data_IF_817635521211
#
_entry.id   IF_817635521211
#
_cell.length_a   1.000
_cell.length_b   1.000
_cell.length_c   1.000
_cell.angle_alpha   90.00
_cell.angle_beta   90.00
_cell.angle_gamma   90.00
#
_symmetry.space_group_name_H-M   'P 1'
#
loop_
_entity.id
_entity.type
_entity.pdbx_description
1 polymer ?
#
# COMPACT_ATOMS: atom_id res chain seq x y z
N UNK A 1 -2.25 -12.99 42.53
CA UNK A 1 -3.58 -14.11 42.81
C UNK A 1 -4.82 -13.59 43.33
N UNK A 2 -5.73 -13.92 42.30
CA UNK A 2 -7.46 -14.04 42.10
C UNK A 2 -8.19 -12.79 42.85
N UNK A 3 -8.90 -11.89 42.28
CA UNK A 3 -10.46 -12.41 41.40
C UNK A 3 -11.09 -11.93 40.82
N UNK A 4 -10.94 -11.55 39.57
CA UNK A 4 -12.67 -12.33 38.69
C UNK A 4 -13.72 -11.79 39.55
N UNK A 5 -14.46 -10.82 38.96
CA UNK A 5 -16.06 -10.40 38.79
C UNK A 5 -16.62 -10.42 37.19
N UNK A 6 -17.04 -11.25 36.63
CA UNK A 6 -18.05 -11.56 34.82
C UNK A 6 -19.62 -10.89 35.70
N UNK A 7 -20.20 -10.50 34.35
CA UNK A 7 -21.36 -9.92 34.60
C UNK A 7 -22.28 -9.57 33.33
N UNK A 8 -21.83 -10.30 31.82
CA UNK A 8 -23.15 -10.74 31.37
C UNK A 8 -24.03 -10.16 30.99
N UNK A 9 -24.80 -9.73 30.33
CA UNK A 9 -25.80 -9.53 29.39
C UNK A 9 -26.02 -9.86 27.88
N UNK A 10 -27.04 -10.75 26.74
CA UNK A 10 -26.78 -10.86 25.76
C UNK A 10 -27.29 -9.71 24.94
N UNK A 11 -27.55 -10.24 23.57
CA UNK A 11 -28.27 -9.77 22.36
C UNK A 11 -27.63 -8.20 21.67
N UNK A 12 -27.56 -8.58 20.55
CA UNK A 12 -27.91 -9.30 19.46
C UNK A 12 -27.28 -9.99 18.59
N UNK A 13 -27.09 -11.07 18.19
CA UNK A 13 -27.54 -12.09 16.61
C UNK A 13 -27.51 -10.97 15.70
N UNK A 14 -26.20 -10.00 14.91
CA UNK A 14 -26.39 -9.40 14.03
C UNK A 14 -24.75 -10.24 13.43
N UNK A 15 -25.00 -11.60 12.55
CA UNK A 15 -24.33 -12.20 11.68
C UNK A 15 -23.71 -11.32 10.94
N UNK A 16 -22.95 -10.21 11.14
CA UNK A 16 -21.84 -9.34 10.26
C UNK A 16 -20.89 -10.93 9.46
N UNK A 17 -21.42 -11.74 9.05
CA UNK A 17 -20.47 -12.41 7.88
C UNK A 17 -19.08 -11.84 7.27
N UNK A 18 -18.46 -12.05 7.28
CA UNK A 18 -17.06 -11.68 6.63
C UNK A 18 -17.34 -11.90 5.53
N UNK A 19 -17.37 -10.97 4.29
CA UNK A 19 -18.20 -11.18 2.80
C UNK A 19 -16.82 -12.65 2.57
N UNK A 20 -17.49 -13.62 2.15
CA UNK A 20 -16.80 -14.63 1.11
C UNK A 20 -16.12 -13.80 0.04
N UNK A 21 -14.91 -13.53 0.13
CA UNK A 21 -13.53 -13.35 -0.92
C UNK A 21 -13.51 -12.22 -1.60
N UNK A 22 -12.93 -11.48 -0.35
CA UNK A 22 -12.34 -10.05 0.05
C UNK A 22 -11.52 -9.90 1.36
N UNK A 23 -10.47 -8.88 1.32
CA UNK A 23 -9.75 -8.77 1.98
C UNK A 23 -9.71 -7.23 2.01
N UNK A 24 -9.40 -6.74 3.27
CA UNK A 24 -8.70 -5.34 3.76
C UNK A 24 -7.33 -5.01 3.57
N UNK A 25 -6.82 -4.04 2.47
CA UNK A 25 -5.61 -3.53 2.75
C UNK A 25 -5.83 -2.26 3.08
N UNK A 26 -5.00 -1.94 4.50
CA UNK A 26 -5.41 -0.77 5.42
C UNK A 26 -3.78 -0.28 5.78
N UNK A 27 -3.08 0.57 5.58
CA UNK A 27 -1.61 0.79 5.58
C UNK A 27 -1.79 2.13 6.45
N UNK A 28 -0.43 1.86 6.82
CA UNK A 28 0.45 3.60 7.17
C UNK A 28 -0.62 4.76 7.49
N UNK A 29 -1.45 4.27 8.94
CA UNK A 29 -2.49 4.85 10.23
C UNK A 29 -1.53 6.16 10.32
N UNK A 30 -0.61 6.09 11.17
CA UNK A 30 0.69 6.90 11.76
C UNK A 30 -0.29 7.76 12.31
N UNK A 31 -0.75 7.30 14.05
CA UNK A 31 -1.44 7.74 14.57
C UNK A 31 -0.70 8.96 15.22
N UNK A 32 -1.09 10.24 15.19
CA UNK A 32 -0.77 11.14 15.97
C UNK A 32 -1.20 11.75 17.89
N UNK A 33 -0.78 11.23 18.38
CA UNK A 33 -1.72 11.04 19.85
C UNK A 33 -2.07 12.39 20.18
N UNK A 34 -1.17 13.23 20.20
CA UNK A 34 -1.60 14.84 20.38
C UNK A 34 -2.31 15.95 19.86
N UNK A 35 -2.46 15.23 18.45
CA UNK A 35 -3.59 16.06 17.58
C UNK A 35 -4.78 16.65 17.85
N UNK A 36 -5.11 18.09 17.84
CA UNK A 36 -5.54 19.01 18.73
C UNK A 36 -6.57 19.77 17.90
N UNK A 37 -7.84 19.99 17.98
CA UNK A 37 -8.42 21.16 17.12
C UNK A 37 -7.77 22.33 17.50
N UNK A 38 -7.63 23.23 16.95
CA UNK A 38 -7.04 24.58 16.79
C UNK A 38 -7.55 25.40 17.99
N UNK A 39 -6.25 25.24 19.15
CA UNK A 39 -5.93 26.74 19.88
C UNK A 39 -5.44 27.63 19.64
N UNK A 40 -3.74 27.26 18.86
CA UNK A 40 -3.17 28.08 18.61
C UNK A 40 -2.53 26.97 17.78
N UNK A 41 -2.09 27.59 16.21
CA UNK A 41 -1.88 26.78 15.16
C UNK A 41 -0.33 26.23 14.79
N UNK A 42 0.48 26.38 15.89
CA UNK A 42 2.08 25.58 16.18
C UNK A 42 1.82 24.33 17.30
N UNK A 43 0.82 24.51 17.63
CA UNK A 43 0.70 23.52 18.83
C UNK A 43 -0.40 22.27 18.22
N UNK A 44 -1.00 22.11 17.08
CA UNK A 44 -2.08 21.22 16.87
C UNK A 44 -1.82 19.77 16.71
N UNK A 45 -0.52 19.57 15.93
CA UNK A 45 0.02 18.12 16.17
C UNK A 45 1.90 18.31 16.35
N UNK A 46 2.67 17.31 16.60
CA UNK A 46 3.84 17.30 16.51
C UNK A 46 4.28 16.86 15.57
N UNK A 47 3.69 16.00 14.41
CA UNK A 47 3.84 15.81 13.71
C UNK A 47 4.08 16.88 12.29
N UNK A 48 3.56 17.96 12.36
CA UNK A 48 3.85 18.94 11.66
C UNK A 48 5.16 19.61 11.75
N UNK A 49 6.03 19.70 12.80
CA UNK A 49 7.07 19.80 13.11
C UNK A 49 7.28 21.52 13.77
N UNK A 50 7.65 22.28 12.98
CA UNK A 50 7.63 23.98 13.17
C UNK A 50 6.32 24.32 11.76
N UNK A 51 6.05 24.03 10.88
CA UNK A 51 4.71 24.66 10.01
C UNK A 51 3.31 24.73 11.01
N UNK A 52 3.00 25.58 10.43
CA UNK A 52 1.96 26.22 11.19
C UNK A 52 0.32 25.48 10.45
N UNK A 53 -0.16 25.20 11.44
CA UNK A 53 -1.67 24.43 11.24
C UNK A 53 -2.99 25.51 11.28
N UNK A 54 -3.56 26.17 10.81
CA UNK A 54 -3.80 26.95 11.37
C UNK A 54 -5.92 26.43 11.55
N UNK A 55 -5.74 25.72 10.49
CA UNK A 55 -7.29 25.17 9.99
C UNK A 55 -7.34 23.51 10.31
N UNK A 56 -6.64 23.14 10.74
CA UNK A 56 -6.89 21.57 11.51
C UNK A 56 -8.68 21.46 11.83
N UNK A 57 -8.81 19.99 11.40
CA UNK A 57 -10.08 20.09 11.54
C UNK A 57 -10.34 18.83 12.23
N UNK A 58 -11.34 18.17 12.95
CA UNK A 58 -11.32 16.95 13.95
C UNK A 58 -11.36 15.82 13.23
N UNK A 59 -10.95 15.66 11.97
CA UNK A 59 -10.77 14.23 11.01
C UNK A 59 -9.11 14.37 11.17
N UNK A 60 -8.41 15.82 11.18
CA UNK A 60 -7.03 15.64 11.25
C UNK A 60 -6.83 16.85 9.96
N UNK A 61 -5.20 16.82 9.94
CA UNK A 61 -4.69 18.01 8.82
C UNK A 61 -3.92 17.39 7.76
N UNK A 62 -3.83 18.39 6.32
CA UNK A 62 -2.24 17.41 5.70
C UNK A 62 -1.12 17.25 6.19
N UNK A 63 -0.24 18.60 6.95
CA UNK A 63 0.26 18.95 7.77
C UNK A 63 0.61 17.92 9.04
N UNK A 64 -0.11 17.10 9.40
CA UNK A 64 -0.26 16.47 10.45
C UNK A 64 -0.23 14.74 10.19
N UNK A 65 -0.15 13.60 10.65
CA UNK A 65 -0.51 12.70 10.86
C UNK A 65 -2.00 12.23 11.66
N UNK A 66 -1.97 11.19 11.35
CA UNK A 66 -3.53 10.85 11.65
C UNK A 66 -3.82 10.75 13.34
N UNK A 67 -4.91 11.72 13.40
CA UNK A 67 -5.58 11.59 14.75
C UNK A 67 -6.59 10.79 15.42
N UNK A 68 -6.77 9.86 15.70
CA UNK A 68 -8.01 8.98 16.88
C UNK A 68 -9.19 9.05 15.88
N UNK A 69 -9.23 9.78 15.73
CA UNK A 69 -10.67 10.31 15.32
C UNK A 69 -11.02 9.36 14.01
N UNK A 70 -9.63 10.14 12.95
CA UNK A 70 -9.46 9.43 11.40
C UNK A 70 -9.34 8.20 11.63
N UNK A 71 -8.31 7.22 12.44
CA UNK A 71 -7.77 6.11 12.33
C UNK A 71 -9.12 4.80 12.64
N UNK A 72 -10.03 5.47 13.93
CA UNK A 72 -11.33 4.88 14.51
C UNK A 72 -12.01 4.56 13.33
N UNK A 73 -12.48 6.12 12.51
CA UNK A 73 -13.22 6.26 11.19
C UNK A 73 -13.32 4.78 10.34
N UNK A 74 -11.74 5.48 10.05
CA UNK A 74 -11.05 4.27 8.90
C UNK A 74 -11.51 2.43 9.29
N UNK A 75 -11.52 1.96 10.65
CA UNK A 75 -11.38 0.97 10.81
C UNK A 75 -13.10 0.81 11.76
N UNK A 76 -13.75 1.39 11.48
CA UNK A 76 -15.04 1.42 11.68
C UNK A 76 -15.70 1.22 10.14
N UNK A 77 -15.25 1.48 9.47
CA UNK A 77 -15.67 0.68 8.13
C UNK A 77 -15.17 -0.81 7.87
N UNK A 78 -14.07 -1.33 8.14
CA UNK A 78 -14.14 -2.78 7.92
C UNK A 78 -15.01 -3.40 8.68
N UNK A 79 -16.12 -3.03 9.98
CA UNK A 79 -16.79 -4.15 10.40
C UNK A 79 -16.51 -4.56 11.73
N UNK A 80 -16.88 -4.79 12.34
CA UNK A 80 -17.10 -5.70 13.92
C UNK A 80 -15.82 -6.78 13.90
N UNK A 81 -16.07 -7.55 12.34
CA UNK A 81 -15.07 -9.28 12.23
C UNK A 81 -14.20 -8.85 12.09
N UNK A 82 -13.73 -7.76 11.21
CA UNK A 82 -12.20 -7.43 10.57
C UNK A 82 -11.38 -6.95 12.11
N UNK A 83 -12.16 -6.11 12.48
CA UNK A 83 -11.29 -5.36 13.82
C UNK A 83 -11.04 -6.72 14.84
N UNK A 84 -11.76 -7.44 15.08
CA UNK A 84 -11.47 -8.47 16.06
C UNK A 84 -10.14 -9.67 15.55
N UNK A 85 -10.67 -9.78 14.36
CA UNK A 85 -9.25 -10.30 13.31
C UNK A 85 -8.20 -9.91 13.50
N UNK A 86 -7.86 -8.30 13.55
CA UNK A 86 -6.65 -7.54 13.76
C UNK A 86 -6.47 -7.56 15.21
N UNK A 87 -7.08 -7.53 16.52
CA UNK A 87 -6.94 -7.55 17.33
C UNK A 87 -6.29 -9.03 18.01
N UNK A 88 -7.06 -10.38 17.20
CA UNK A 88 -6.05 -11.45 17.43
C UNK A 88 -5.03 -11.73 16.92
N UNK A 89 -4.63 -11.10 15.29
CA UNK A 89 -3.68 -10.88 15.20
C UNK A 89 -2.17 -10.26 15.98
N UNK A 90 -2.56 -9.20 16.11
CA UNK A 90 -1.66 -8.15 16.74
C UNK A 90 -1.21 -9.30 18.10
N UNK A 91 -2.26 -10.05 18.78
CA UNK A 91 -1.99 -10.67 19.66
C UNK A 91 -0.74 -11.67 19.84
N UNK A 92 -0.80 -12.37 18.83
CA UNK A 92 -0.57 -13.45 18.17
C UNK A 92 1.13 -13.10 18.21
N UNK A 93 1.16 -11.93 17.07
CA UNK A 93 2.76 -11.31 17.13
C UNK A 93 2.87 -10.77 18.39
N UNK A 94 2.28 -10.28 18.89
CA UNK A 94 2.98 -9.97 20.47
C UNK A 94 3.30 -11.23 21.20
N UNK A 95 3.09 -12.08 20.75
CA UNK A 95 2.74 -13.63 21.77
C UNK A 95 4.37 -14.20 20.98
N UNK A 96 4.39 -14.35 20.19
CA UNK A 96 5.72 -14.92 18.84
C UNK A 96 6.91 -14.55 18.99
N UNK A 97 7.04 -13.08 19.57
CA UNK A 97 8.11 -12.14 20.04
C UNK A 97 9.12 -12.91 19.34
N UNK A 98 9.77 -12.26 18.37
CA UNK A 98 11.36 -11.76 17.52
C UNK A 98 12.08 -12.49 17.45
N UNK A 99 11.66 -13.58 16.31
CA UNK A 99 12.87 -14.01 15.42
C UNK A 99 12.26 -13.15 13.94
N UNK A 100 12.25 -12.35 13.77
CA UNK A 100 12.82 -11.61 12.32
C UNK A 100 11.21 -10.94 11.75
N UNK A 101 9.83 -10.81 12.74
CA UNK A 101 9.38 -9.92 12.25
C UNK A 101 8.54 -10.19 10.90
N UNK A 102 8.80 -11.51 10.34
CA UNK A 102 8.19 -12.03 9.19
C UNK A 102 7.74 -13.32 9.21
N UNK A 103 6.86 -13.98 8.21
CA UNK A 103 5.88 -15.09 8.85
C UNK A 103 5.33 -15.78 7.58
N UNK A 104 4.42 -16.69 7.45
CA UNK A 104 3.66 -17.25 6.60
C UNK A 104 2.05 -17.98 6.84
N UNK A 105 1.55 -17.78 6.81
CA UNK A 105 0.37 -18.38 7.27
C UNK A 105 -1.10 -18.72 5.97
N UNK A 106 -1.34 -19.91 6.16
CA UNK A 106 -2.81 -20.29 5.23
C UNK A 106 -3.88 -19.37 5.39
N UNK A 107 -4.03 -19.23 4.13
CA UNK A 107 -5.62 -18.71 3.69
C UNK A 107 -6.74 -19.34 4.64
N UNK A 108 -7.76 -19.47 5.59
CA UNK A 108 -8.78 -19.94 5.94
C UNK A 108 -9.85 -19.94 4.68
N UNK A 109 -10.35 -20.73 4.15
CA UNK A 109 -10.93 -21.43 2.95
C UNK A 109 -11.18 -22.16 2.48
N UNK A 110 -12.23 -22.96 1.75
CA UNK A 110 -12.76 -24.21 1.12
C UNK A 110 -11.55 -24.72 0.63
N UNK A 111 -11.17 -23.83 -0.21
CA UNK A 111 -9.49 -24.45 -1.23
C UNK A 111 -8.77 -24.76 -0.68
N UNK A 112 -8.00 -24.27 0.20
CA UNK A 112 -7.12 -24.16 1.27
C UNK A 112 -5.58 -23.48 0.57
N UNK A 113 -6.04 -23.60 -1.05
CA UNK A 113 -5.47 -22.99 -1.57
C UNK A 113 -4.56 -21.30 -1.79
N UNK A 114 -3.77 -21.11 -0.91
CA UNK A 114 -3.23 -19.47 -0.57
C UNK A 114 -3.15 -19.87 0.48
N UNK A 115 -1.81 -19.09 0.45
CA UNK A 115 -0.22 -18.31 1.81
C UNK A 115 -0.65 -16.95 2.07
N UNK A 116 -0.71 -16.00 2.76
CA UNK A 116 0.54 -14.90 2.86
C UNK A 116 1.21 -14.87 3.37
N UNK A 117 2.21 -14.44 2.61
CA UNK A 117 3.61 -14.49 3.76
C UNK A 117 3.91 -12.92 4.18
N UNK A 118 4.21 -12.50 5.00
CA UNK A 118 4.36 -11.13 5.65
C UNK A 118 5.76 -10.95 5.57
N UNK A 119 6.40 -9.89 5.35
CA UNK A 119 7.68 -9.70 4.96
C UNK A 119 8.37 -8.06 5.44
N UNK A 120 7.98 -8.24 6.68
CA UNK A 120 8.63 -6.91 7.66
C UNK A 120 10.37 -6.59 7.34
N UNK A 121 10.16 -4.97 8.00
CA UNK A 121 11.45 -4.94 8.13
C UNK A 121 12.05 -5.04 9.52
N UNK A 122 13.66 -5.72 8.90
CA UNK A 122 14.06 -6.43 10.09
C UNK A 122 15.84 -5.44 11.17
N UNK A 123 15.29 -4.27 11.04
CA UNK A 123 16.22 -3.09 11.74
C UNK A 123 17.37 -3.90 12.02
N UNK A 124 17.49 -4.96 13.30
CA UNK A 124 18.33 -5.49 14.03
C UNK A 124 18.66 -7.22 13.95
N UNK A 125 18.56 -7.75 12.77
CA UNK A 125 18.76 -9.38 12.73
C UNK A 125 19.91 -9.24 12.46
N UNK A 126 20.43 -10.63 13.25
CA UNK A 126 21.79 -11.31 12.36
C UNK A 126 21.82 -11.80 10.85
N UNK A 127 21.85 -10.74 9.98
CA UNK A 127 22.31 -10.91 8.34
C UNK A 127 20.45 -11.27 7.71
N UNK A 128 20.18 -10.48 7.06
CA UNK A 128 19.28 -9.93 6.08
C UNK A 128 19.16 -11.05 4.86
N UNK A 129 20.22 -11.67 4.75
CA UNK A 129 20.01 -13.65 4.12
C UNK A 129 19.25 -14.26 4.78
N UNK A 130 18.99 -14.25 5.74
CA UNK A 130 18.25 -15.72 6.01
C UNK A 130 16.88 -15.83 5.44
N UNK A 131 15.99 -14.16 6.01
CA UNK A 131 15.01 -13.62 5.60
C UNK A 131 14.79 -13.84 3.65
N UNK A 132 15.51 -13.58 2.60
CA UNK A 132 15.62 -14.01 1.39
C UNK A 132 15.42 -15.49 1.14
N UNK A 133 16.54 -16.18 2.09
CA UNK A 133 16.12 -17.78 2.09
C UNK A 133 14.86 -18.19 2.10
N UNK A 134 14.67 -17.69 3.59
CA UNK A 134 13.44 -18.45 4.30
C UNK A 134 11.96 -17.95 3.47
N UNK A 135 11.96 -16.84 2.37
CA UNK A 135 11.17 -16.41 1.27
C UNK A 135 10.93 -17.37 0.43
N UNK A 136 12.67 -17.64 -0.05
CA UNK A 136 12.60 -18.49 -1.27
C UNK A 136 12.28 -19.86 -0.80
N UNK A 137 12.38 -20.99 0.26
CA UNK A 137 12.28 -21.92 0.67
C UNK A 137 10.70 -21.92 1.00
N UNK A 138 10.25 -20.72 1.16
CA UNK A 138 8.55 -20.96 1.38
C UNK A 138 7.77 -20.88 -0.11
N UNK A 139 8.09 -20.20 -0.98
CA UNK A 139 7.81 -20.14 -2.11
C UNK A 139 7.94 -21.55 -3.18
N UNK A 140 8.91 -22.04 -2.89
CA UNK A 140 9.29 -23.36 -3.37
C UNK A 140 8.46 -24.29 -2.54
N UNK A 141 8.19 -23.91 -1.29
CA UNK A 141 7.36 -25.17 -0.65
C UNK A 141 5.59 -25.03 -0.63
N UNK A 142 5.42 -23.83 -1.42
CA UNK A 142 4.31 -23.46 -2.04
C UNK A 142 4.18 -24.43 -3.32
N UNK A 143 5.40 -23.82 -4.22
CA UNK A 143 4.92 -24.57 -5.46
C UNK A 143 4.92 -25.81 -5.44
N UNK A 144 5.62 -26.78 -4.69
CA UNK A 144 5.67 -28.11 -4.43
C UNK A 144 4.14 -28.31 -4.52
N UNK A 145 3.44 -27.68 -3.62
CA UNK A 145 2.17 -27.73 -3.18
C UNK A 145 1.31 -27.32 -3.93
N UNK A 146 1.60 -27.02 -4.64
CA UNK A 146 0.39 -26.11 -6.20
C UNK A 146 -0.31 -24.99 -4.60
N UNK A 147 0.13 -24.68 -4.40
CA UNK A 147 -0.44 -22.89 -3.62
C UNK A 147 0.01 -21.63 -4.62
N UNK A 148 -1.07 -21.15 -4.48
CA UNK A 148 -0.40 -19.41 -4.69
C UNK A 148 -0.50 -18.42 -3.49
N UNK A 149 0.62 -17.90 -3.82
CA UNK A 149 1.20 -16.56 -2.70
C UNK A 149 1.01 -15.43 -2.61
N UNK A 150 0.04 -14.71 -1.37
CA UNK A 150 0.30 -13.16 -1.73
C UNK A 150 1.03 -12.95 -0.75
N UNK A 151 2.46 -11.87 -1.54
CA UNK A 151 3.28 -11.43 -0.41
C UNK A 151 2.72 -10.18 0.19
N UNK A 152 3.28 -9.85 1.26
CA UNK A 152 2.83 -8.65 2.09
C UNK A 152 4.21 -7.80 2.28
N UNK A 153 4.34 -6.58 2.12
CA UNK A 153 5.53 -5.90 2.92
C UNK A 153 5.46 -4.65 3.48
N UNK A 154 5.92 -4.15 4.35
CA UNK A 154 6.09 -2.46 4.36
C UNK A 154 7.10 -1.39 3.33
N UNK A 155 8.09 -1.50 3.30
CA UNK A 155 8.77 -0.93 2.21
C UNK A 155 8.67 -1.77 0.88
N UNK A 156 8.37 -0.78 -0.37
CA UNK A 156 8.71 -1.66 -1.40
C UNK A 156 9.91 -1.76 -1.85
N UNK A 157 10.43 -3.05 -3.31
CA UNK A 157 11.80 -2.42 -3.71
C UNK A 157 11.27 -1.34 -4.94
N UNK A 158 12.58 -1.25 -5.46
CA UNK A 158 12.91 -0.02 -6.57
C UNK A 158 12.59 1.23 -5.81
N UNK A 159 12.04 2.28 -6.93
CA UNK A 159 12.26 3.82 -6.91
C UNK A 159 10.83 4.10 -5.89
N UNK A 160 10.60 4.97 -5.68
CA UNK A 160 9.67 6.16 -5.13
C UNK A 160 9.12 7.25 -6.44
N UNK A 161 8.42 6.92 -6.56
CA UNK A 161 7.77 7.42 -7.78
C UNK A 161 7.67 8.78 -8.22
N UNK A 162 7.46 9.61 -6.63
CA UNK A 162 7.37 11.19 -6.37
C UNK A 162 8.59 11.72 -6.69
N UNK A 163 9.59 11.14 -6.42
CA UNK A 163 11.11 12.11 -7.24
C UNK A 163 12.01 11.02 -7.38
N UNK A 164 13.31 11.42 -8.07
CA UNK A 164 14.02 10.90 -8.93
C UNK A 164 15.01 10.27 -7.64
N UNK A 165 15.78 9.15 -8.33
CA UNK A 165 16.74 7.98 -7.53
C UNK A 165 16.45 7.79 -6.21
N UNK A 166 15.32 7.51 -5.60
CA UNK A 166 14.82 7.61 -4.01
C UNK A 166 14.75 5.92 -3.83
N UNK A 167 15.45 4.92 -3.71
CA UNK A 167 15.10 3.93 -3.24
C UNK A 167 15.07 4.03 -2.09
N UNK A 168 14.92 2.82 -1.02
CA UNK A 168 14.64 2.31 -0.06
C UNK A 168 15.56 1.50 0.39
N UNK A 169 15.48 0.27 -0.64
CA UNK A 169 16.36 -0.53 -0.02
C UNK A 169 17.88 -0.14 -0.05
N UNK A 170 18.76 -1.17 1.08
CA UNK A 170 19.93 -1.00 0.59
C UNK A 170 20.16 -1.35 -0.79
N UNK A 171 21.60 -1.40 -1.02
CA UNK A 171 22.53 -1.89 -2.02
C UNK A 171 22.81 -3.17 -1.83
N UNK A 172 22.08 -4.11 -3.20
CA UNK A 172 22.24 -5.38 -3.12
C UNK A 172 20.63 -6.41 -2.66
N UNK A 173 20.04 -5.47 -1.57
CA UNK A 173 18.68 -5.98 -1.25
C UNK A 173 17.42 -5.66 -2.06
N UNK A 174 17.52 -4.50 -3.27
CA UNK A 174 16.92 -4.92 -4.21
C UNK A 174 16.94 -6.10 -5.04
N UNK A 175 18.03 -6.63 -5.90
CA UNK A 175 18.47 -7.42 -6.82
C UNK A 175 18.27 -8.60 -6.03
N UNK A 176 18.00 -9.12 -4.83
CA UNK A 176 18.26 -10.34 -3.76
C UNK A 176 16.76 -10.59 -4.05
N UNK A 177 15.49 -9.68 -3.85
CA UNK A 177 14.52 -9.61 -3.43
C UNK A 177 13.89 -9.87 -5.51
N UNK A 178 14.58 -9.46 -6.24
CA UNK A 178 13.87 -9.80 -6.98
C UNK A 178 13.78 -10.63 -7.94
N UNK A 179 15.04 -11.51 -7.57
CA UNK A 179 15.93 -12.55 -8.00
C UNK A 179 14.72 -13.72 -7.40
N UNK A 180 14.53 -13.46 -5.82
CA UNK A 180 13.20 -14.06 -5.48
C UNK A 180 11.62 -14.16 -6.37
N UNK A 181 11.57 -13.29 -6.47
CA UNK A 181 9.99 -13.33 -7.17
C UNK A 181 10.17 -13.56 -8.78
N UNK A 182 11.24 -13.51 -9.71
CA UNK A 182 11.52 -13.68 -11.12
C UNK A 182 11.26 -15.67 -10.88
N UNK A 183 12.43 -16.09 -9.89
CA UNK A 183 12.30 -17.61 -10.13
C UNK A 183 10.61 -18.33 -9.37
N UNK A 184 10.35 -17.40 -8.85
CA UNK A 184 8.95 -17.88 -7.94
C UNK A 184 7.43 -17.47 -8.45
N UNK A 185 7.79 -16.26 -10.18
CA UNK A 185 6.33 -15.54 -10.26
C UNK A 185 5.51 -16.68 -10.58
N UNK A 186 5.24 -17.56 -11.00
CA UNK A 186 4.21 -18.36 -11.31
C UNK A 186 3.63 -18.68 -9.99
N UNK A 187 3.90 -19.11 -8.88
CA UNK A 187 3.26 -18.96 -7.82
C UNK A 187 2.69 -18.01 -6.38
N UNK A 188 2.94 -16.26 -7.07
CA UNK A 188 2.74 -15.76 -6.65
C UNK A 188 1.67 -14.83 -7.18
N UNK A 189 0.22 -14.58 -6.52
CA UNK A 189 -1.06 -13.73 -7.17
C UNK A 189 -0.68 -12.87 -7.05
N UNK A 190 0.00 -12.46 -6.10
CA UNK A 190 0.39 -10.71 -6.09
C UNK A 190 0.57 -10.39 -4.87
N UNK A 191 1.30 -8.95 -4.53
CA UNK A 191 2.30 -8.40 -3.84
C UNK A 191 1.47 -6.86 -3.38
N UNK A 192 1.89 -7.14 -2.30
CA UNK A 192 0.58 -5.67 -1.78
C UNK A 192 2.02 -5.03 -0.63
N UNK A 193 2.22 -3.86 -0.83
CA UNK A 193 3.36 -2.83 -0.31
C UNK A 193 2.62 -1.52 0.03
N UNK A 194 3.12 -1.16 0.64
CA UNK A 194 3.14 0.13 1.49
C UNK A 194 3.97 1.14 1.59
N UNK A 195 4.10 2.40 2.78
CA UNK A 195 5.30 2.98 2.92
C UNK A 195 5.48 4.04 2.06
N UNK A 196 4.74 4.58 0.73
CA UNK A 196 4.75 5.33 -0.05
C UNK A 196 4.05 6.87 0.03
N UNK A 197 2.67 6.14 0.96
CA UNK A 197 1.51 6.67 1.28
C UNK A 197 0.81 7.22 -0.21
N UNK A 198 1.31 6.93 -0.88
CA UNK A 198 0.76 6.82 -2.46
C UNK A 198 -0.16 5.86 -3.19
N UNK A 199 -0.91 5.87 -3.90
CA UNK A 199 -1.66 4.88 -4.79
C UNK A 199 -0.82 4.33 -5.99
N UNK A 200 -0.08 3.88 -6.23
CA UNK A 200 0.89 2.80 -7.26
C UNK A 200 0.97 1.52 -7.75
N UNK A 201 1.38 0.87 -8.58
CA UNK A 201 1.71 -0.29 -9.04
C UNK A 201 3.31 -0.26 -9.24
N UNK A 202 3.94 -1.84 -10.02
CA UNK A 202 5.06 -1.90 -10.27
C UNK A 202 4.74 -3.28 -10.76
N UNK A 203 5.43 -3.33 -11.94
CA UNK A 203 5.53 -4.54 -12.84
C UNK A 203 6.80 -5.09 -12.78
N UNK A 204 6.96 -6.63 -12.60
CA UNK A 204 7.98 -7.49 -12.98
C UNK A 204 7.59 -7.85 -14.24
N UNK A 205 8.62 -8.25 -14.76
CA UNK A 205 8.93 -9.42 -16.10
C UNK A 205 10.02 -9.99 -16.23
N UNK A 206 9.73 -11.17 -16.67
CA UNK A 206 10.69 -12.32 -17.24
C UNK A 206 11.80 -11.86 -18.50
N UNK A 207 12.83 -12.45 -18.60
CA UNK A 207 14.12 -12.45 -19.51
C UNK A 207 13.00 -12.75 -21.22
N UNK A 208 12.20 -12.77 -21.04
CA UNK A 208 11.26 -12.62 -22.27
C UNK A 208 10.73 -11.03 -22.73
N UNK A 209 10.53 -10.49 -21.43
CA UNK A 209 9.30 -9.45 -21.51
C UNK A 209 8.46 -9.90 -21.15
N UNK A 210 8.06 -11.07 -20.50
CA UNK A 210 6.72 -11.12 -20.42
C UNK A 210 6.20 -10.48 -19.02
N UNK A 211 5.07 -9.96 -18.58
CA UNK A 211 4.60 -9.31 -17.38
C UNK A 211 4.59 -10.69 -16.12
N UNK A 212 5.50 -11.12 -15.70
CA UNK A 212 5.29 -12.36 -14.18
C UNK A 212 4.67 -11.78 -12.93
N UNK A 213 4.46 -10.47 -12.60
CA UNK A 213 4.04 -10.24 -11.24
C UNK A 213 3.79 -8.65 -11.54
N UNK A 214 2.75 -8.22 -10.44
CA UNK A 214 2.63 -7.43 -10.01
C UNK A 214 2.49 -6.92 -8.36
N UNK A 215 2.83 -5.62 -8.14
CA UNK A 215 3.32 -5.21 -6.86
C UNK A 215 2.11 -3.71 -6.65
N UNK A 216 0.75 -3.99 -5.63
CA UNK A 216 0.20 -2.98 -5.59
C UNK A 216 0.96 -1.86 -4.39
N UNK A 217 1.40 -0.90 -4.42
CA UNK A 217 1.21 -0.09 -3.75
C UNK A 217 0.35 0.68 -2.96
N UNK A 218 0.08 0.40 -1.61
CA UNK A 218 -1.30 1.30 -1.40
C UNK A 218 -1.22 2.44 -0.58
N UNK A 219 -1.87 3.70 -0.77
CA UNK A 219 -1.97 4.82 -0.13
C UNK A 219 -2.43 4.36 1.52
N UNK A 220 -1.73 5.39 2.56
CA UNK A 220 -1.82 5.78 3.86
C UNK A 220 -3.46 5.90 3.64
N UNK A 221 -3.32 5.81 5.35
CA UNK A 221 -4.70 6.65 6.18
C UNK A 221 -4.18 7.74 6.65
N UNK A 222 -2.70 7.68 7.01
CA UNK A 222 -2.53 9.42 7.10
C UNK A 222 -2.16 10.42 5.76
N UNK A 223 -2.67 11.54 6.34
CA UNK A 223 -2.64 12.65 5.09
C UNK A 223 -1.58 12.77 4.88
N UNK A 224 -0.53 13.53 6.07
CA UNK A 224 0.84 13.59 6.18
C UNK A 224 1.37 13.76 4.41
N UNK A 225 1.62 15.44 4.69
CA UNK A 225 2.49 16.02 3.62
C UNK A 225 3.87 15.46 4.06
N UNK A 226 4.66 14.87 3.05
CA UNK A 226 6.05 13.98 3.38
C UNK A 226 7.06 15.23 3.09
N UNK A 227 7.86 15.32 3.97
CA UNK A 227 8.83 16.51 4.36
C UNK A 227 9.80 15.68 3.23
N UNK A 228 10.24 14.98 2.43
CA UNK A 228 10.85 14.39 1.74
C UNK A 228 11.71 15.29 0.87
N UNK A 229 12.73 15.98 0.53
CA UNK A 229 13.45 16.82 -0.07
C UNK A 229 13.31 16.74 -1.61
N UNK A 230 12.60 17.35 -2.54
CA UNK A 230 12.47 17.12 -3.74
C UNK A 230 10.77 17.25 -3.91
N UNK A 231 9.75 16.35 -3.11
CA UNK A 231 8.66 16.33 -2.92
C UNK A 231 7.89 17.29 -3.17
N UNK A 232 6.98 18.03 -3.95
CA UNK A 232 5.87 19.07 -4.08
C UNK A 232 4.81 18.84 -3.49
N UNK A 233 3.72 19.22 -2.33
CA UNK A 233 2.20 18.58 -2.35
C UNK A 233 2.57 17.14 -2.59
N UNK A 234 3.47 16.91 -1.39
CA UNK A 234 3.39 15.40 -1.41
C UNK A 234 2.47 14.78 -0.05
N UNK A 235 1.04 15.20 -0.04
CA UNK A 235 0.17 14.70 0.83
C UNK A 235 -0.42 13.66 0.19
N UNK A 236 -1.83 12.97 0.62
CA UNK A 236 -2.90 12.23 -0.07
C UNK A 236 -4.24 12.30 1.03
N UNK A 237 -4.86 11.83 0.18
CA UNK A 237 -6.23 11.76 1.48
C UNK A 237 -6.35 10.28 1.88
N UNK A 238 -6.71 10.36 2.93
CA UNK A 238 -7.17 8.93 3.37
C UNK A 238 -7.93 7.79 3.04
N UNK A 239 -7.48 6.74 2.80
CA UNK A 239 -7.63 5.63 1.92
C UNK A 239 -8.00 4.33 2.91
N UNK A 240 -9.52 3.35 2.73
CA UNK A 240 -9.34 1.97 2.98
C UNK A 240 -10.07 1.51 1.72
N UNK A 241 -8.86 0.34 1.53
CA UNK A 241 -8.68 -0.53 0.04
C UNK A 241 -9.37 -2.01 0.50
N UNK A 242 -10.68 -2.51 -0.42
CA UNK A 242 -11.08 -3.94 -0.01
C UNK A 242 -10.27 -4.62 -1.43
N UNK A 243 -9.79 -5.47 -1.11
CA UNK A 243 -9.38 -6.07 -2.49
C UNK A 243 -9.88 -7.68 -2.55
N UNK A 244 -10.19 -8.17 -4.01
CA UNK A 244 -10.98 -9.28 -4.80
C UNK A 244 -10.19 -10.65 -4.63
N UNK A 245 -10.16 -11.46 -4.44
CA UNK A 245 -8.88 -12.88 -4.84
C UNK A 245 -9.64 -13.33 -4.77
N UNK A 246 -9.29 -14.43 -6.40
CA UNK A 246 -9.52 -15.79 -6.96
C UNK A 246 -8.81 -16.01 -7.79
N UNK A 247 -7.69 -17.52 -8.17
CA UNK A 247 -6.69 -17.18 -6.71
C UNK A 247 -5.65 -16.41 -7.30
N UNK A 248 -5.84 -15.41 -8.06
CA UNK A 248 -5.35 -14.55 -8.34
C UNK A 248 -6.09 -13.55 -7.96
N UNK A 249 -5.54 -12.25 -8.24
CA UNK A 249 -6.55 -10.86 -7.50
C UNK A 249 -7.53 -10.24 -9.23
N UNK A 250 -9.13 -10.37 -8.44
CA UNK A 250 -9.78 -10.04 -9.64
C UNK A 250 -9.76 -8.41 -9.62
N UNK A 251 -9.84 -7.85 -8.57
CA UNK A 251 -10.15 -6.25 -8.57
C UNK A 251 -9.71 -5.83 -6.87
N UNK A 252 -9.66 -4.52 -7.14
CA UNK A 252 -9.21 -3.70 -6.14
C UNK A 252 -10.54 -1.86 -6.08
N UNK A 253 -11.10 -2.27 -5.08
CA UNK A 253 -11.57 -0.73 -4.96
C UNK A 253 -11.05 0.22 -4.01
N UNK A 254 -11.03 1.58 -4.26
CA UNK A 254 -10.34 2.31 -3.11
C UNK A 254 -11.18 3.56 -3.12
N UNK A 255 -11.72 3.69 -1.47
CA UNK A 255 -12.40 4.50 -1.03
C UNK A 255 -11.97 5.16 -0.39
N UNK A 256 -12.06 6.98 -0.32
CA UNK A 256 -11.20 7.58 0.41
C UNK A 256 -11.92 8.82 0.82
N UNK A 257 -11.33 9.45 2.16
CA UNK A 257 -11.96 10.32 2.46
C UNK A 257 -11.57 11.87 1.99
N UNK A 258 -12.27 12.35 1.24
CA UNK A 258 -12.08 14.09 0.80
C UNK A 258 -11.81 14.42 2.32
N UNK A 259 -10.44 14.97 2.70
CA UNK A 259 -10.07 15.56 4.20
C UNK A 259 -10.67 17.25 3.84
N UNK A 260 -10.24 17.53 3.39
CA UNK A 260 -10.93 18.59 3.02
C UNK A 260 -12.56 19.23 3.31
N UNK A 261 -13.13 18.45 2.65
CA UNK A 261 -14.69 18.51 2.45
C UNK A 261 -15.42 17.77 3.90
N UNK A 262 -14.80 17.30 4.23
CA UNK A 262 -15.03 16.25 5.76
C UNK A 262 -14.82 17.06 6.72
N UNK A 263 -13.71 17.62 7.14
CA UNK A 263 -13.30 19.09 7.68
C UNK A 263 -14.36 20.25 7.53
N UNK A 264 -14.57 20.53 6.56
CA UNK A 264 -15.55 21.16 6.43
C UNK A 264 -17.29 21.19 6.49
N UNK A 265 -17.24 19.68 6.70
CA UNK A 265 -18.80 19.45 7.10
C UNK A 265 -18.99 19.18 8.34
N UNK A 266 -17.86 18.26 8.84
CA UNK A 266 -18.25 18.06 10.60
C UNK A 266 -18.28 16.71 10.17
N UNK A 267 -18.69 16.48 8.78
CA UNK A 267 -19.04 14.56 8.91
C UNK A 267 -18.20 13.55 8.06
N UNK A 268 -17.52 12.67 8.82
CA UNK A 268 -17.11 11.40 8.52
C UNK A 268 -17.05 10.55 7.33
N UNK A 269 -17.33 11.14 6.21
CA UNK A 269 -17.33 10.56 4.86
C UNK A 269 -16.51 9.87 3.69
N UNK A 270 -16.80 8.47 3.85
CA UNK A 270 -16.25 7.69 3.01
C UNK A 270 -16.70 7.50 1.38
N UNK A 271 -16.26 7.77 0.52
CA UNK A 271 -16.92 7.78 -0.86
C UNK A 271 -15.86 6.71 -1.44
N UNK A 272 -16.52 6.06 -2.63
CA UNK A 272 -15.48 5.58 -3.91
C UNK A 272 -14.89 6.59 -4.43
N UNK A 273 -13.26 6.09 -4.49
CA UNK A 273 -12.40 6.71 -4.90
C UNK A 273 -12.79 6.28 -6.98
N UNK A 274 -12.36 4.93 -7.07
CA UNK A 274 -12.12 4.27 -7.98
C UNK A 274 -12.24 2.82 -7.77
N UNK A 275 -12.89 2.25 -8.91
CA UNK A 275 -12.85 0.73 -9.07
C UNK A 275 -11.65 0.49 -9.54
N UNK A 276 -10.22 -0.62 -9.67
CA UNK A 276 -9.10 -0.76 -10.64
C UNK A 276 -9.76 -0.64 -12.38
N UNK A 277 -10.65 -2.14 -12.33
CA UNK A 277 -10.98 -2.36 -13.70
C UNK A 277 -11.89 -2.04 -14.70
N UNK A 278 -12.66 -1.24 -13.70
CA UNK A 278 -13.60 -0.18 -14.05
C UNK A 278 -12.72 1.39 -14.61
N UNK A 279 -11.98 1.51 -13.70
CA UNK A 279 -11.22 2.75 -13.92
C UNK A 279 -10.21 2.91 -15.20
N UNK A 280 -9.73 1.43 -15.19
CA UNK A 280 -8.81 1.00 -16.30
C UNK A 280 -9.35 0.02 -17.11
N UNK A 281 -10.67 0.58 -17.84
CA UNK A 281 -10.92 -0.86 -18.63
C UNK A 281 -10.14 -2.03 -18.93
N UNK A 282 -10.05 -2.81 -17.76
CA UNK A 282 -9.31 -4.41 -17.59
C UNK A 282 -10.10 -4.92 -16.97
N UNK A 283 -10.11 -6.97 -17.85
CA UNK A 283 -11.07 -7.70 -16.81
C UNK A 283 -11.19 -7.90 -15.80
N UNK A 284 -9.76 -7.39 -15.38
CA UNK A 284 -9.09 -8.39 -14.17
C UNK A 284 -8.06 -7.15 -13.76
N UNK A 285 -7.34 -7.36 -12.46
CA UNK A 285 -6.04 -6.58 -11.63
C UNK A 285 -4.90 -7.44 -11.58
N UNK A 286 -4.76 -8.42 -12.64
CA UNK A 286 -3.50 -9.55 -12.70
C UNK A 286 -2.65 -8.87 -13.87
N UNK A 287 -1.27 -9.08 -14.04
CA UNK A 287 -0.36 -8.37 -14.41
C UNK A 287 -0.43 -8.35 -15.79
N UNK A 288 -0.75 -9.60 -16.28
CA UNK A 288 -1.32 -9.05 -17.74
C UNK A 288 -2.02 -7.88 -18.00
N UNK A 289 -3.43 -7.66 -17.10
CA UNK A 289 -4.37 -6.75 -17.41
C UNK A 289 -2.94 -5.38 -17.36
N UNK A 290 -2.45 -5.03 -15.54
CA UNK A 290 -1.81 -4.24 -15.37
C UNK A 290 -0.69 -3.88 -16.89
N UNK A 291 -0.12 -4.76 -17.64
CA UNK A 291 0.56 -3.90 -18.91
C UNK A 291 -0.49 -3.21 -19.66
N UNK A 292 -1.53 -3.74 -20.01
CA UNK A 292 -2.29 -2.85 -20.74
C UNK A 292 -3.36 -1.42 -20.34
N UNK A 293 -3.03 -1.64 -18.55
CA UNK A 293 -2.84 -0.24 -17.79
C UNK A 293 -1.75 0.48 -18.06
N UNK A 294 -0.77 0.10 -18.31
CA UNK A 294 0.72 0.62 -18.38
C UNK A 294 1.11 1.10 -19.53
N UNK A 295 0.62 0.73 -20.80
CA UNK A 295 0.67 0.96 -21.92
C UNK A 295 -0.17 2.23 -22.11
N UNK A 296 -1.23 2.31 -21.47
CA UNK A 296 -2.27 3.33 -21.67
C UNK A 296 -2.29 4.49 -21.16
N UNK A 297 -1.17 4.50 -19.98
CA UNK A 297 -1.12 5.35 -19.08
C UNK A 297 0.52 6.24 -19.89
N UNK A 298 1.16 5.07 -20.57
CA UNK A 298 2.33 5.79 -21.35
C UNK A 298 1.80 6.17 -22.09
N UNK A 299 1.28 5.71 -22.99
CA UNK A 299 0.15 6.38 -24.50
C UNK A 299 -0.43 7.50 -24.47
N UNK A 300 -0.85 8.08 -23.34
CA UNK A 300 -2.60 8.64 -23.40
C UNK A 300 -2.13 9.37 -22.26
N UNK A 301 -2.30 10.98 -22.40
CA UNK A 301 -2.14 12.08 -21.47
C UNK A 301 -3.20 11.96 -21.00
N UNK A 302 -4.43 11.68 -20.77
CA UNK A 302 -5.86 11.30 -20.40
C UNK A 302 -5.60 10.02 -18.89
N UNK A 303 -5.11 9.13 -19.70
CA UNK A 303 -4.60 8.54 -18.80
C UNK A 303 -3.71 8.66 -17.76
N UNK A 304 -2.95 9.33 -18.34
CA UNK A 304 -1.99 9.34 -17.65
C UNK A 304 -2.14 10.39 -16.34
N UNK A 305 -2.99 11.33 -16.49
CA UNK A 305 -3.80 12.42 -15.53
C UNK A 305 -4.66 11.83 -14.59
N UNK A 306 -5.41 10.69 -15.12
CA UNK A 306 -6.47 10.29 -14.73
C UNK A 306 -5.20 9.03 -12.87
N UNK A 307 -4.66 8.62 -13.48
CA UNK A 307 -3.37 7.91 -12.75
C UNK A 307 -2.57 9.10 -12.04
N UNK A 308 -2.05 10.01 -12.14
CA UNK A 308 -1.76 11.05 -11.64
C UNK A 308 -2.90 11.24 -10.40
N UNK A 309 -3.94 11.60 -10.61
CA UNK A 309 -5.04 12.51 -9.52
C UNK A 309 -5.10 11.14 -8.41
N UNK A 310 -5.55 9.65 -9.14
CA UNK A 310 -5.30 8.89 -7.67
C UNK A 310 -4.22 8.31 -7.03
N UNK A 311 -3.04 8.57 -7.73
CA UNK A 311 -1.72 8.93 -6.99
C UNK A 311 -1.48 9.41 -5.76
N UNK A 312 -2.20 10.40 -5.60
CA UNK A 312 -2.43 11.78 -4.49
C UNK A 312 -3.94 11.24 -3.48
N UNK A 313 -4.47 10.25 -4.22
CA UNK A 313 -5.62 9.79 -3.82
C UNK A 313 -6.74 11.30 -3.82
N UNK A 314 -6.79 11.90 -5.28
CA UNK A 314 -7.96 12.56 -5.28
C UNK A 314 -7.06 14.14 -5.03
N UNK A 315 -6.18 13.86 -4.32
CA UNK A 315 -5.91 15.13 -2.94
C UNK A 315 -5.01 16.38 -3.99
N UNK A 316 -4.46 16.10 -5.13
CA UNK A 316 -3.51 16.83 -5.97
C UNK A 316 -4.66 16.85 -7.46
N UNK A 317 -5.23 18.06 -8.01
CA UNK A 317 -5.82 17.84 -9.02
C UNK A 317 -5.10 18.67 -10.50
N UNK A 318 -3.74 18.66 -9.90
CA UNK A 318 -2.88 19.64 -11.18
C UNK A 318 -2.56 18.48 -11.84
N UNK A 319 -2.19 19.19 -13.56
CA UNK A 319 -1.74 18.84 -14.72
C UNK A 319 -0.67 18.46 -14.09
N UNK A 320 -0.44 16.94 -14.61
CA UNK A 320 0.75 16.15 -14.68
C UNK A 320 1.12 16.51 -16.68
N UNK A 321 2.21 17.69 -16.32
CA UNK A 321 2.51 18.13 -17.79
C UNK A 321 3.91 17.06 -18.07
N UNK A 322 4.10 17.03 -19.76
CA UNK A 322 4.85 15.85 -19.91
C UNK A 322 6.44 16.81 -20.02
N UNK A 323 6.43 17.68 -19.45
CA UNK A 323 7.77 19.06 -19.39
C UNK A 323 9.03 18.12 -18.76
N UNK A 324 9.33 17.13 -18.91
CA UNK A 324 10.60 17.11 -18.70
C UNK A 324 11.49 15.90 -19.21
N UNK A 325 11.20 15.28 -20.72
CA UNK A 325 11.97 14.40 -21.10
C UNK A 325 13.62 14.60 -21.49
N UNK A 326 13.60 16.20 -21.34
CA UNK A 326 15.30 16.24 -21.65
C UNK A 326 15.71 17.59 -21.01
N UNK A 327 14.95 18.44 -20.83
CA UNK A 327 15.77 19.59 -19.96
C UNK A 327 15.91 19.84 -18.23
N UNK A 328 17.23 19.60 -18.06
CA UNK A 328 17.47 19.98 -16.48
C UNK A 328 17.12 21.13 -16.08
N UNK A 329 16.71 21.32 -14.83
CA UNK A 329 15.95 22.42 -14.38
C UNK A 329 14.75 23.15 -14.77
N UNK A 330 13.72 22.24 -14.48
CA UNK A 330 11.71 22.50 -13.69
C UNK A 330 11.53 21.53 -12.75
N UNK A 331 10.81 21.73 -11.56
CA UNK A 331 10.31 21.21 -11.08
C UNK A 331 8.98 20.62 -11.14
N UNK A 332 8.67 19.44 -12.09
CA UNK A 332 7.45 18.86 -11.86
C UNK A 332 7.75 17.38 -11.52
N UNK A 333 6.23 17.23 -10.86
CA UNK A 333 5.99 16.66 -10.09
C UNK A 333 5.62 15.14 -10.82
N UNK A 334 5.20 14.84 -12.12
CA UNK A 334 4.75 14.03 -12.34
C UNK A 334 5.52 12.49 -12.44
N UNK A 335 5.01 11.60 -11.79
CA UNK A 335 5.63 10.08 -11.40
C UNK A 335 6.82 9.41 -12.38
N UNK A 336 7.98 9.61 -11.70
CA UNK A 336 9.15 9.38 -12.20
C UNK A 336 8.67 7.53 -12.87
N UNK A 337 8.08 7.49 -13.53
CA UNK A 337 8.08 5.88 -14.12
C UNK A 337 9.68 5.83 -14.84
N UNK A 338 9.86 4.24 -14.12
CA UNK A 338 11.30 4.17 -14.30
C UNK A 338 11.72 3.29 -15.51
N UNK A 339 10.54 3.27 -16.69
CA UNK A 339 9.71 2.79 -17.50
C UNK A 339 10.59 2.96 -19.15
N UNK A 340 11.22 4.26 -19.53
CA UNK A 340 11.57 4.95 -20.10
C UNK A 340 13.47 4.75 -20.06
N UNK A 341 14.13 4.42 -19.53
CA UNK A 341 15.50 4.14 -19.75
C UNK A 341 15.47 2.58 -19.70
N UNK A 342 14.92 1.85 -19.22
CA UNK A 342 15.63 0.25 -19.90
C UNK A 342 14.98 -0.02 -21.00
N UNK A 343 13.84 0.35 -21.67
CA UNK A 343 12.87 -0.33 -22.97
C UNK A 343 13.72 0.41 -24.39
N UNK A 344 13.91 1.59 -24.08
CA UNK A 344 14.71 2.48 -25.43
C UNK A 344 16.35 2.05 -25.94
N UNK A 345 17.26 1.40 -24.89
CA UNK A 345 19.01 1.13 -24.76
C UNK A 345 18.90 0.41 -25.52
N UNK A 346 17.80 -0.84 -26.25
CA UNK A 346 17.96 -1.43 -27.26
C UNK A 346 19.29 -2.60 -27.27
N UNK A 347 20.04 -3.22 -26.44
CA UNK A 347 21.52 -3.76 -26.11
C UNK A 347 20.53 -5.55 -25.89
N UNK A 348 20.31 -5.91 -27.06
CA UNK A 348 20.99 -7.26 -27.14
C UNK A 348 22.35 -7.18 -26.25
N UNK A 349 22.74 -8.21 -25.28
CA UNK A 349 23.71 -9.21 -24.86
C UNK A 349 24.30 -8.20 -23.74
N UNK A 350 24.57 -8.67 -22.98
CA UNK A 350 25.40 -8.93 -21.46
C UNK A 350 24.49 -8.09 -19.90
N UNK A 351 25.22 -8.55 -18.97
CA UNK A 351 25.65 -9.63 -17.84
C UNK A 351 25.10 -9.64 -17.01
N UNK A 352 24.77 -10.68 -16.16
CA UNK A 352 25.21 -10.83 -14.58
C UNK A 352 24.06 -10.06 -13.66
#
# INVERSE_FOLDING_TARGET
MRLLTWLIFLAHWGGARAEPGKFWHITDLHLDPDHKVPKYPFQVCPSAGFQSVPNAGPWGDYLCDSPWALINSSIYKLGEAAVLEIVKCLTKLIREVFLGAFYSEKLPGPSGAGQIVVNELTADMVGPGQQFQWLEDVLTNASKAGDMVYIVGHVPPGFFEKTQNKAWFQEGFNEKYLKVVWKHGRVIAGQFFRHHHTDSFRMLYDDAGAPISAMFITPGVTPWKTTLPGVINGANNPVIRPAYPKPFLQDMVTYFMNLSQANAQGMRRWELEYQLTKAYWVPHASAHSLQAVLDRITGDQGALQHYYLYNSVSYYAGVCEEAARVEVAAYTTCLYLPLLLMALLGLCTLVL
#
